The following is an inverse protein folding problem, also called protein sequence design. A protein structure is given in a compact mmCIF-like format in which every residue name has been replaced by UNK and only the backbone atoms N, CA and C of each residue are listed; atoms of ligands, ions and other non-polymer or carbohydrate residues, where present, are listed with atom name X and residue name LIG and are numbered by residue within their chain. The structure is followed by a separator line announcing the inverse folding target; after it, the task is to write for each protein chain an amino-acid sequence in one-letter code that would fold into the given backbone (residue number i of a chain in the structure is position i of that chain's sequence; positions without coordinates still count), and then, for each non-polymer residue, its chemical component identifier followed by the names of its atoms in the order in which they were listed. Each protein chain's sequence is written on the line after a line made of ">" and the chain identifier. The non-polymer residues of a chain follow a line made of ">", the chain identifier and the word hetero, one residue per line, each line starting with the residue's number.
data_IF_004856879530
#
_entry.id   IF_004856879530
#
_cell.length_a   1.000
_cell.length_b   1.000
_cell.length_c   1.000
_cell.angle_alpha   90.00
_cell.angle_beta   90.00
_cell.angle_gamma   90.00
#
_symmetry.space_group_name_H-M   'P 1'
#
loop_
_entity.id
_entity.type
_entity.pdbx_description
1 polymer ?
#
# COMPACT_ATOMS: atom_id res chain seq x y z
N UNK A 1 12.90 -16.61 -4.22
CA UNK A 1 11.77 -16.19 -3.58
C UNK A 1 11.63 -15.35 -2.67
N UNK A 2 10.84 -14.25 -2.87
CA UNK A 2 11.40 -13.20 -2.05
C UNK A 2 9.78 -12.06 -1.09
N UNK A 3 9.98 -12.98 0.14
CA UNK A 3 8.46 -12.59 0.48
C UNK A 3 8.36 -10.97 1.50
N UNK A 4 7.73 -10.16 1.23
CA UNK A 4 7.16 -8.61 1.09
C UNK A 4 6.49 -8.66 1.91
N UNK A 5 6.63 -8.13 2.99
CA UNK A 5 5.43 -7.84 4.22
C UNK A 5 5.22 -6.40 4.23
N UNK A 6 3.79 -5.70 3.43
CA UNK A 6 3.91 -4.82 3.60
C UNK A 6 2.24 -4.66 4.05
N UNK A 7 2.16 -2.85 4.00
CA UNK A 7 1.29 -2.29 5.02
C UNK A 7 0.32 -1.55 4.32
N UNK A 8 -1.13 -1.03 3.80
CA UNK A 8 -1.45 0.36 3.08
C UNK A 8 -2.59 0.58 3.69
N UNK A 9 -3.17 2.02 3.17
CA UNK A 9 -4.41 2.67 4.07
C UNK A 9 -5.62 2.65 2.78
N UNK A 10 -6.72 2.33 3.78
CA UNK A 10 -8.06 2.34 1.88
C UNK A 10 -9.14 3.09 2.98
N UNK A 11 -9.48 4.00 2.36
CA UNK A 11 -10.18 5.12 2.96
C UNK A 11 -11.82 4.30 2.12
N UNK A 12 -13.19 4.20 2.90
CA UNK A 12 -14.94 4.00 2.66
C UNK A 12 -15.05 5.16 2.87
N UNK A 13 -15.75 5.19 1.66
CA UNK A 13 -17.07 6.59 1.34
C UNK A 13 -18.06 6.20 2.17
N UNK A 14 -19.31 7.18 2.22
CA UNK A 14 -20.61 7.08 2.90
C UNK A 14 -21.41 5.64 1.95
N UNK A 15 -20.88 5.60 1.16
CA UNK A 15 -21.70 4.88 0.19
C UNK A 15 -21.16 3.18 0.19
N UNK A 16 -20.27 3.11 0.69
CA UNK A 16 -19.13 1.91 0.93
C UNK A 16 -18.24 1.69 -0.09
N UNK A 17 -17.82 2.73 -0.85
CA UNK A 17 -16.58 2.60 -2.00
C UNK A 17 -15.55 2.48 -1.33
N UNK A 18 -14.65 1.70 -1.65
CA UNK A 18 -13.35 1.62 -1.04
C UNK A 18 -12.67 2.30 -1.99
N UNK A 19 -11.19 2.90 -1.38
CA UNK A 19 -10.02 3.73 -2.20
C UNK A 19 -8.53 3.66 -1.13
N UNK A 20 -7.72 2.45 -2.17
CA UNK A 20 -6.46 2.91 -1.23
C UNK A 20 -5.78 3.68 -1.60
N UNK A 21 -5.56 4.54 -0.43
CA UNK A 21 -4.90 5.53 -0.71
C UNK A 21 -3.54 5.94 -0.71
N UNK A 22 -2.94 7.06 -1.60
CA UNK A 22 -1.64 7.57 -2.16
C UNK A 22 -1.11 8.17 -0.95
N UNK A 23 0.10 8.58 -0.54
CA UNK A 23 0.65 9.56 -0.56
C UNK A 23 1.11 11.05 -1.80
N UNK A 24 -0.12 12.01 -0.62
CA UNK A 24 0.32 13.36 -1.59
C UNK A 24 1.28 14.08 -0.41
N UNK A 25 2.46 14.41 -1.31
CA UNK A 25 3.57 14.94 -0.10
C UNK A 25 3.49 16.62 0.46
N UNK A 26 2.24 16.94 -0.40
CA UNK A 26 2.09 18.23 -0.04
C UNK A 26 0.50 18.47 1.08
N UNK A 27 -0.35 17.12 1.14
CA UNK A 27 -1.85 17.50 1.39
C UNK A 27 -1.90 16.30 2.52
N UNK A 28 -0.81 14.99 2.47
CA UNK A 28 -0.71 13.60 3.22
C UNK A 28 -1.33 12.83 2.84
N UNK A 29 -2.49 11.90 2.36
CA UNK A 29 -2.89 11.23 1.95
C UNK A 29 -4.39 11.60 0.81
N UNK A 30 -4.55 10.54 -0.06
CA UNK A 30 -5.41 10.91 -1.19
C UNK A 30 -5.45 9.81 -2.00
N UNK A 31 -7.28 9.28 -2.34
CA UNK A 31 -7.56 8.22 -2.91
C UNK A 31 -6.89 8.24 -4.36
N UNK A 32 -6.54 6.73 -4.30
CA UNK A 32 -6.12 6.05 -5.21
C UNK A 32 -6.96 5.16 -6.12
N UNK A 33 -6.76 4.44 -6.94
CA UNK A 33 -7.52 3.66 -7.78
C UNK A 33 -7.27 2.47 -7.87
N UNK A 34 -6.15 1.94 -7.01
CA UNK A 34 -5.83 0.59 -6.69
C UNK A 34 -4.39 0.31 -5.26
N UNK A 35 -4.68 -1.52 -4.80
CA UNK A 35 -3.32 -1.54 -4.01
C UNK A 35 -1.95 -1.52 -4.30
N UNK A 36 -1.56 -1.52 -6.06
CA UNK A 36 -0.47 -1.55 -6.73
C UNK A 36 0.03 -0.06 -6.05
N UNK A 37 -1.10 1.14 -6.43
CA UNK A 37 -0.71 2.63 -6.69
C UNK A 37 -0.67 3.26 -4.81
N UNK A 38 -1.24 2.49 -4.19
CA UNK A 38 -1.31 2.92 -2.47
C UNK A 38 0.29 2.90 -1.94
N UNK A 39 0.43 3.94 -1.26
CA UNK A 39 1.58 4.41 0.01
C UNK A 39 1.68 2.69 0.70
N UNK A 40 2.65 2.41 0.31
CA UNK A 40 3.14 1.03 1.14
C UNK A 40 4.12 1.56 2.24
N UNK A 41 3.82 1.25 3.72
CA UNK A 41 4.05 0.98 4.71
C UNK A 41 5.12 -0.57 5.34
N UNK A 42 6.30 -0.65 5.99
CA UNK A 42 7.01 -1.73 5.96
C UNK A 42 6.26 -2.14 7.51
N UNK A 43 6.18 -0.67 8.47
CA UNK A 43 6.26 -1.30 9.83
C UNK A 43 4.17 -0.97 10.04
N UNK A 44 3.80 -2.05 10.95
CA UNK A 44 2.73 -1.98 11.07
C UNK A 44 2.21 -0.60 12.07
N UNK A 45 3.53 -0.14 13.11
CA UNK A 45 2.95 1.22 13.86
C UNK A 45 2.79 2.19 12.82
N UNK A 46 3.83 2.01 12.48
CA UNK A 46 3.35 3.43 11.16
C UNK A 46 1.93 3.54 10.65
N UNK A 47 1.84 2.47 9.86
CA UNK A 47 0.48 2.36 9.48
C UNK A 47 -1.15 2.28 10.43
N UNK A 48 -0.63 2.14 11.57
CA UNK A 48 -1.64 2.65 13.13
C UNK A 48 -1.92 3.95 13.47
N UNK A 49 -0.57 4.46 12.89
CA UNK A 49 -0.43 5.73 13.37
C UNK A 49 -1.04 6.68 12.82
N UNK A 50 -0.82 6.31 11.25
CA UNK A 50 -1.39 6.97 9.88
C UNK A 50 -2.75 6.75 9.91
N UNK A 51 -3.57 5.57 9.90
CA UNK A 51 -4.52 5.24 9.90
C UNK A 51 -5.65 6.09 11.14
N UNK A 52 -5.16 6.29 12.56
CA UNK A 52 -5.95 7.21 13.39
C UNK A 52 -5.71 8.35 13.30
N UNK A 53 -4.88 8.96 12.27
CA UNK A 53 -4.54 10.36 12.07
C UNK A 53 -5.51 10.80 11.12
N UNK A 54 -6.15 9.75 10.27
CA UNK A 54 -6.91 9.94 8.99
C UNK A 54 -8.24 9.70 9.50
N UNK A 55 -8.61 9.02 10.20
CA UNK A 55 -10.02 8.63 11.13
C UNK A 55 -10.51 10.47 11.89
N UNK A 56 -9.17 10.65 12.66
CA UNK A 56 -9.76 11.64 13.42
C UNK A 56 -9.77 13.11 12.19
N UNK A 57 -9.25 13.47 10.72
CA UNK A 57 -9.38 14.37 10.11
C UNK A 57 -10.86 13.96 9.47
N UNK A 58 -11.26 12.58 9.31
CA UNK A 58 -12.17 12.69 8.99
C UNK A 58 -13.25 12.71 9.70
N UNK A 59 -13.31 12.61 10.98
CA UNK A 59 -14.21 13.01 12.45
C UNK A 59 -14.32 14.65 12.07
N UNK A 60 -13.02 15.21 12.44
CA UNK A 60 -13.03 16.69 12.26
C UNK A 60 -13.83 17.62 11.46
N UNK A 61 -13.60 17.15 10.22
CA UNK A 61 -14.45 17.09 9.01
C UNK A 61 -15.54 16.86 8.81
N UNK A 62 -16.10 16.27 9.71
CA UNK A 62 -17.50 15.19 9.28
C UNK A 62 -17.53 15.17 7.85
N UNK A 63 -16.78 14.25 7.48
CA UNK A 63 -16.52 14.09 5.75
C UNK A 63 -17.65 12.74 5.43
N UNK A 64 -17.48 12.04 6.44
CA UNK A 64 -18.14 10.61 6.56
C UNK A 64 -17.61 9.60 5.94
N UNK A 65 -16.26 9.79 5.55
CA UNK A 65 -15.52 8.63 5.35
C UNK A 65 -14.43 7.69 7.05
N UNK A 66 -14.46 6.60 6.61
CA UNK A 66 -13.59 5.67 7.50
C UNK A 66 -12.00 5.45 6.90
N UNK A 67 -11.38 5.80 7.62
CA UNK A 67 -9.94 4.79 6.90
C UNK A 67 -9.81 3.12 8.00
N UNK A 68 -9.12 2.61 6.91
CA UNK A 68 -8.48 1.26 7.95
C UNK A 68 -7.19 0.88 6.97
N UNK A 69 -6.69 -0.13 7.49
CA UNK A 69 -5.43 -1.09 6.62
C UNK A 69 -5.33 -2.13 6.37
N UNK A 70 -4.54 -2.68 5.63
CA UNK A 70 -4.50 -3.65 4.79
C UNK A 70 -2.84 -4.56 5.37
N UNK A 71 -3.20 -5.49 5.84
CA UNK A 71 -1.92 -6.43 5.83
C UNK A 71 -1.49 -7.17 4.43
N UNK A 72 -0.36 -7.10 3.82
CA UNK A 72 -0.44 -7.76 2.32
C UNK A 72 1.03 -8.26 2.30
N UNK A 73 1.01 -9.49 2.54
CA UNK A 73 1.80 -10.63 2.24
C UNK A 73 1.85 -10.45 0.62
N UNK A 74 2.90 -10.71 -0.03
CA UNK A 74 3.60 -10.72 -1.33
C UNK A 74 4.64 -11.51 -1.59
N UNK A 75 4.33 -12.94 -2.21
CA UNK A 75 5.57 -14.07 -2.72
C UNK A 75 5.52 -13.77 -4.09
N UNK A 76 7.05 -13.35 -4.60
CA UNK A 76 7.42 -13.32 -6.24
C UNK A 76 8.67 -14.69 -6.40
N UNK A 77 8.26 -14.39 -7.64
CA UNK A 77 9.13 -15.45 -9.14
C UNK A 77 9.36 -14.66 -9.78
N UNK A 78 10.82 -14.75 -10.02
CA UNK A 78 11.62 -13.84 -11.03
C UNK A 78 11.69 -14.97 -11.85
N UNK A 79 11.13 -14.54 -13.31
CA UNK A 79 11.70 -15.55 -14.72
C UNK A 79 12.76 -14.87 -15.31
N UNK A 80 13.40 -14.96 -16.41
CA UNK A 80 13.93 -14.82 -17.56
C UNK A 80 13.52 -14.79 -18.37
N UNK A 81 14.03 -14.22 -19.80
CA UNK A 81 13.16 -13.75 -21.23
C UNK A 81 12.88 -15.37 -21.72
N UNK A 82 13.77 -16.62 -21.03
CA UNK A 82 12.80 -17.42 -21.70
C UNK A 82 11.93 -18.17 -20.95
N UNK A 83 11.72 -17.82 -19.65
CA UNK A 83 10.36 -18.43 -18.60
C UNK A 83 11.28 -19.77 -17.62
N UNK A 84 12.41 -19.32 -17.67
CA UNK A 84 13.97 -20.31 -16.75
C UNK A 84 13.33 -19.66 -15.50
N UNK A 85 13.56 -19.88 -13.98
CA UNK A 85 14.03 -19.32 -12.93
C UNK A 85 14.94 -18.04 -12.53
N UNK A 86 14.97 -17.03 -12.67
CA UNK A 86 16.10 -16.12 -12.79
C UNK A 86 16.73 -15.99 -11.26
N UNK A 87 17.96 -16.31 -11.51
CA UNK A 87 19.23 -16.65 -10.16
C UNK A 87 19.46 -15.28 -10.09
N UNK A 88 19.55 -14.34 -9.53
CA UNK A 88 20.25 -12.68 -8.90
C UNK A 88 21.43 -13.08 -8.77
N UNK A 89 23.07 -13.37 -9.73
CA UNK A 89 23.87 -13.60 -9.36
C UNK A 89 25.06 -13.75 -10.84
N UNK A 90 24.03 -14.57 -11.70
CA UNK A 90 24.97 -14.60 -12.83
C UNK A 90 24.60 -13.37 -13.85
N UNK A 91 25.43 -12.38 -13.50
CA UNK A 91 26.16 -11.62 -14.64
C UNK A 91 27.43 -11.96 -14.82
N UNK A 92 26.93 -12.84 -16.45
CA UNK A 92 27.98 -12.98 -17.12
C UNK A 92 28.99 -11.90 -17.98
N UNK A 93 29.79 -11.50 -17.17
CA UNK A 93 30.24 -10.22 -17.50
C UNK A 93 30.53 -10.47 -19.45
N UNK A 94 30.32 -9.75 -19.73
CA UNK A 94 30.28 -9.53 -21.62
C UNK A 94 31.50 -9.25 -21.71
#
# INVERSE_FOLDING_TARGET
>A
MERIKEFYLVEINKYGEESALMQNYSNGFVRGASPNTAYKFQEKEQVIQACKVQNMLATILNNGTKTYFVEQNIEREMYDEKGEVYVKGEVQEV
#
